data_IF_455098107480
#
_entry.id   IF_455098107480
#
_cell.length_a   1.000
_cell.length_b   1.000
_cell.length_c   1.000
_cell.angle_alpha   90.00
_cell.angle_beta   90.00
_cell.angle_gamma   90.00
#
_symmetry.space_group_name_H-M   'P 1'
#
loop_
_entity.id
_entity.type
_entity.pdbx_description
1 polymer ?
#
# COMPACT_ATOMS: atom_id res chain seq x y z
N UNK A 1 -2.80 -6.94 -0.71
CA UNK A 1 -2.13 -6.42 -1.53
C UNK A 1 -0.41 -5.43 -0.97
N UNK A 2 0.77 -5.24 -1.59
CA UNK A 2 1.64 -4.73 -0.79
C UNK A 2 2.80 -4.49 -2.01
N UNK A 3 2.04 -3.04 -3.14
CA UNK A 3 2.97 -2.58 -4.17
C UNK A 3 3.66 -1.38 -3.34
N UNK A 4 5.05 -1.65 -4.31
CA UNK A 4 5.64 -0.56 -4.10
C UNK A 4 5.37 0.86 -3.92
N UNK A 5 6.39 1.36 -2.85
CA UNK A 5 5.79 3.05 -2.67
C UNK A 5 5.74 4.35 -3.42
N UNK A 6 5.14 3.53 -4.56
CA UNK A 6 5.15 4.73 -6.24
C UNK A 6 3.89 4.40 -6.46
N UNK A 7 3.65 6.23 -6.81
CA UNK A 7 2.30 5.78 -7.25
C UNK A 7 1.69 5.25 -8.75
N UNK A 8 3.17 5.26 -9.63
CA UNK A 8 3.06 4.41 -10.85
C UNK A 8 3.09 2.58 -10.63
N UNK A 9 3.43 2.23 -9.56
CA UNK A 9 2.83 0.76 -9.44
C UNK A 9 1.92 0.59 -8.27
N UNK A 10 1.21 2.06 -7.43
CA UNK A 10 0.22 2.00 -6.80
C UNK A 10 -0.97 1.23 -7.96
N UNK A 11 -1.06 2.65 -8.78
CA UNK A 11 -2.31 3.04 -9.56
C UNK A 11 -2.50 1.05 -10.02
N UNK A 12 -1.65 0.62 -11.08
CA UNK A 12 -1.87 -0.59 -11.35
C UNK A 12 -2.59 -1.56 -10.87
N UNK A 13 -2.23 -1.73 -9.33
CA UNK A 13 -2.99 -2.38 -8.63
C UNK A 13 -4.44 -1.73 -7.88
N UNK A 14 -4.75 -0.42 -8.21
CA UNK A 14 -5.79 -0.15 -7.90
C UNK A 14 -6.94 -0.29 -8.82
N UNK A 15 -6.19 -0.64 -10.09
CA UNK A 15 -7.10 -0.70 -11.00
C UNK A 15 -7.55 -2.73 -10.94
N UNK A 16 -6.38 -3.22 -11.05
CA UNK A 16 -6.63 -4.63 -10.39
C UNK A 16 -7.55 -5.25 -9.60
N UNK A 17 -7.50 -4.19 -8.66
CA UNK A 17 -8.87 -4.14 -7.59
C UNK A 17 -9.53 -4.30 -7.44
N UNK A 18 -10.15 -3.47 -8.68
CA UNK A 18 -11.45 -2.86 -9.00
C UNK A 18 -11.77 -4.23 -9.75
N UNK A 19 -11.01 -4.66 -10.96
CA UNK A 19 -11.38 -5.43 -12.15
C UNK A 19 -11.57 -7.23 -11.09
N UNK A 20 -11.22 -7.39 -10.01
CA UNK A 20 -11.17 -8.43 -9.33
C UNK A 20 -12.57 -8.23 -8.55
N UNK A 21 -13.25 -7.34 -7.60
CA UNK A 21 -14.57 -7.06 -7.34
C UNK A 21 -15.72 -7.16 -8.48
N UNK A 22 -15.28 -6.37 -9.16
CA UNK A 22 -16.45 -6.20 -10.38
C UNK A 22 -16.63 -7.13 -10.98
N UNK A 23 -15.77 -8.39 -11.42
CA UNK A 23 -16.15 -9.77 -12.08
C UNK A 23 -16.34 -10.68 -10.77
N UNK A 24 -16.43 -10.41 -9.39
CA UNK A 24 -16.68 -11.33 -8.32
C UNK A 24 -17.74 -11.78 -8.62
N UNK A 25 -18.67 -12.08 -9.19
CA UNK A 25 -20.27 -12.34 -9.03
C UNK A 25 -20.52 -13.55 -8.41
N UNK A 26 -19.71 -14.23 -7.94
CA UNK A 26 -20.06 -15.84 -6.90
C UNK A 26 -19.59 -15.69 -5.92
N UNK A 27 -18.39 -15.06 -5.46
CA UNK A 27 -17.51 -15.07 -4.67
C UNK A 27 -17.41 -13.85 -4.21
N UNK A 28 -17.23 -13.75 -3.18
CA UNK A 28 -17.21 -12.64 -2.19
C UNK A 28 -15.06 -12.06 -2.23
N UNK A 29 -14.77 -10.83 -2.62
CA UNK A 29 -13.19 -10.72 -2.88
C UNK A 29 -13.24 -9.51 -1.75
N UNK A 30 -12.02 -9.70 -0.19
CA UNK A 30 -12.09 -8.71 0.50
C UNK A 30 -10.66 -8.22 0.15
N UNK A 31 -10.22 -7.31 0.02
CA UNK A 31 -9.25 -6.44 -0.70
C UNK A 31 -7.93 -5.87 0.54
N UNK A 32 -7.04 -6.23 1.17
CA UNK A 32 -6.25 -5.57 2.30
C UNK A 32 -5.05 -5.22 1.15
N UNK A 33 -4.93 -2.82 1.11
CA UNK A 33 -4.16 -2.48 0.05
C UNK A 33 -3.47 -1.89 1.43
N UNK A 34 -2.15 -2.70 1.30
CA UNK A 34 -0.66 -2.42 2.43
C UNK A 34 -0.13 -1.27 2.13
N UNK A 35 -0.05 0.32 2.70
CA UNK A 35 1.16 0.82 2.17
C UNK A 35 1.48 2.06 3.24
N UNK A 36 2.27 2.86 3.51
CA UNK A 36 2.34 4.10 4.10
C UNK A 36 1.98 4.79 3.99
N UNK A 37 1.17 5.95 5.10
CA UNK A 37 0.17 7.03 5.27
C UNK A 37 0.34 7.82 4.09
N UNK A 38 1.55 8.49 3.87
CA UNK A 38 1.78 9.13 2.57
C UNK A 38 0.92 8.85 1.17
N UNK A 39 1.74 7.39 0.95
CA UNK A 39 0.60 6.88 -0.18
C UNK A 39 -0.96 6.56 0.32
N UNK A 40 -1.41 6.06 0.87
CA UNK A 40 -2.86 6.18 1.45
C UNK A 40 -3.78 7.13 1.39
N UNK A 41 -3.02 8.25 1.87
CA UNK A 41 -4.05 9.88 2.00
C UNK A 41 -4.68 10.14 0.64
N UNK A 42 -3.70 9.58 -0.45
CA UNK A 42 -4.34 9.95 -1.88
C UNK A 42 -5.41 9.07 -2.41
N UNK A 43 -5.40 7.80 -2.02
CA UNK A 43 -6.21 6.76 -2.47
C UNK A 43 -7.43 6.84 -1.75
N UNK A 44 -7.02 6.89 0.03
CA UNK A 44 -8.89 7.05 0.63
C UNK A 44 -9.43 8.24 -0.01
N UNK A 45 -9.26 9.01 -0.29
CA UNK A 45 -9.84 10.27 -1.08
C UNK A 45 -10.67 9.62 -2.43
N UNK A 46 -9.74 8.80 -3.27
CA UNK A 46 -10.31 8.59 -4.62
C UNK A 46 -11.33 7.05 -4.11
N UNK A 47 -11.26 6.32 -3.30
CA UNK A 47 -11.78 5.39 -2.75
C UNK A 47 -13.30 5.69 -2.15
N UNK A 48 -13.02 6.98 -1.53
CA UNK A 48 -14.83 7.62 -1.02
C UNK A 48 -15.70 7.97 -1.86
N UNK A 49 -15.43 8.04 -3.36
CA UNK A 49 -16.12 8.69 -4.19
C UNK A 49 -16.63 7.35 -4.99
N UNK A 50 -16.47 5.86 -4.34
CA UNK A 50 -16.62 4.66 -5.26
C UNK A 50 -17.13 3.46 -3.99
N UNK A 51 -17.73 2.65 -5.12
CA UNK A 51 -18.54 1.58 -4.36
C UNK A 51 -18.18 0.56 -3.75
N UNK A 52 -16.52 0.86 -3.91
CA UNK A 52 -15.62 -0.54 -3.19
C UNK A 52 -15.15 -0.04 -1.74
N UNK A 53 -15.19 0.74 -0.88
CA UNK A 53 -15.20 0.86 0.00
C UNK A 53 -15.42 0.05 1.30
N UNK A 54 -16.43 -1.13 0.51
CA UNK A 54 -16.68 -2.66 1.58
C UNK A 54 -15.73 -3.20 1.12
N UNK A 55 -15.34 -3.51 -0.07
CA UNK A 55 -14.53 -4.64 -0.49
C UNK A 55 -13.11 -4.52 -0.17
N UNK A 56 -12.17 -3.08 0.58
CA UNK A 56 -11.21 -2.48 -0.03
C UNK A 56 -10.84 -1.86 1.55
N UNK A 57 -10.23 -2.52 2.36
CA UNK A 57 -9.65 -1.96 3.61
C UNK A 57 -7.88 -1.67 3.07
N UNK A 58 -7.69 0.00 3.36
CA UNK A 58 -6.58 0.41 3.87
C UNK A 58 -5.61 0.12 4.96
N UNK A 59 -4.48 -0.68 4.54
CA UNK A 59 -3.95 -0.83 5.75
C UNK A 59 -2.23 -0.68 5.79
N UNK A 60 -2.46 0.42 7.19
CA UNK A 60 -0.76 0.71 7.11
C UNK A 60 -0.46 0.28 8.02
N UNK A 61 1.22 0.44 7.51
CA UNK A 61 2.17 -0.07 8.09
C UNK A 61 3.61 1.31 8.21
N UNK A 62 4.10 1.43 8.85
CA UNK A 62 5.38 2.53 8.99
C UNK A 62 6.89 2.34 8.69
N UNK A 63 7.56 3.02 8.19
CA UNK A 63 8.46 3.16 7.87
C UNK A 63 9.14 3.76 9.08
N UNK A 64 10.19 2.92 9.06
CA UNK A 64 11.17 3.77 10.35
C UNK A 64 11.51 5.32 9.68
N UNK A 65 11.57 6.33 10.30
CA UNK A 65 12.17 7.83 10.32
C UNK A 65 13.94 7.57 10.30
N UNK A 66 14.64 8.20 9.37
CA UNK A 66 15.89 7.93 9.42
C UNK A 66 15.73 9.62 8.91
N UNK A 67 17.29 9.87 9.35
CA UNK A 67 18.18 11.61 9.65
C UNK A 67 18.01 11.80 7.86
N UNK A 68 18.06 11.18 7.21
CA UNK A 68 17.71 11.86 5.38
C UNK A 68 16.24 11.29 4.65
N UNK A 69 15.38 10.44 5.96
CA UNK A 69 14.28 10.02 4.72
C UNK A 69 13.08 10.36 6.51
N UNK A 70 12.61 11.41 6.58
CA UNK A 70 11.77 12.06 7.18
C UNK A 70 10.42 11.46 6.64
N UNK A 71 9.13 11.51 7.91
CA UNK A 71 7.81 10.66 6.81
C UNK A 71 7.10 11.26 5.67
N UNK A 72 7.41 12.89 5.28
CA UNK A 72 6.71 12.71 4.04
C UNK A 72 7.56 12.83 2.38
N UNK A 73 8.84 11.86 3.15
CA UNK A 73 9.75 11.02 2.05
C UNK A 73 9.63 9.61 1.77
N UNK A 74 8.30 9.00 2.91
CA UNK A 74 7.75 7.70 2.85
C UNK A 74 7.24 7.05 1.45
N UNK A 75 7.64 7.94 0.13
CA UNK A 75 6.90 7.50 -0.88
C UNK A 75 8.13 7.61 -1.82
N UNK A 76 8.27 7.20 -2.90
CA UNK A 76 9.27 7.77 -4.75
C UNK A 76 8.82 8.55 -5.37
N UNK A 77 7.44 9.38 -5.20
CA UNK A 77 6.99 10.58 -5.17
C UNK A 77 7.86 11.63 -5.17
N UNK A 78 8.44 12.47 -6.03
CA UNK A 78 9.40 13.88 -5.73
C UNK A 78 10.62 13.51 -4.54
N UNK A 79 10.57 12.19 -4.86
CA UNK A 79 11.93 11.93 -3.81
C UNK A 79 13.16 12.04 -4.97
N UNK A 80 14.75 12.41 -4.48
CA UNK A 80 15.54 12.47 -5.24
C UNK A 80 16.30 11.33 -5.46
N UNK A 81 16.61 10.97 -6.71
CA UNK A 81 17.23 9.61 -6.58
C UNK A 81 18.41 9.26 -5.36
N UNK A 82 19.09 10.03 -5.17
CA UNK A 82 20.15 9.59 -3.85
C UNK A 82 19.44 9.19 -2.32
N UNK A 83 18.08 9.37 -2.55
CA UNK A 83 17.25 8.81 -1.70
C UNK A 83 16.83 7.64 -1.57
N UNK A 84 16.34 7.23 -2.75
CA UNK A 84 16.37 6.44 -3.23
C UNK A 84 16.41 4.88 -2.30
N UNK A 85 17.88 4.33 -2.26
CA UNK A 85 18.46 3.52 -1.84
C UNK A 85 17.98 3.90 -0.72
N UNK A 86 17.78 4.60 0.50
CA UNK A 86 17.84 4.75 1.80
C UNK A 86 15.85 4.50 1.99
N UNK A 87 15.49 4.86 1.33
CA UNK A 87 14.06 4.50 1.23
C UNK A 87 13.41 2.88 0.99
N UNK A 88 14.21 2.35 -0.03
CA UNK A 88 14.76 1.13 0.16
C UNK A 88 15.12 0.06 1.30
N UNK A 89 15.49 0.81 2.05
CA UNK A 89 16.84 0.62 3.42
C UNK A 89 15.65 0.57 4.58
N UNK A 90 14.89 1.55 4.53
CA UNK A 90 13.42 1.88 5.78
C UNK A 90 12.98 0.82 5.50
N UNK A 91 12.50 0.54 3.84
CA UNK A 91 11.12 -0.20 3.89
C UNK A 91 11.67 -1.92 3.95
N UNK A 92 13.07 -2.25 3.77
CA UNK A 92 13.41 -3.65 4.70
C UNK A 92 13.60 -3.06 5.88
N UNK A 93 13.47 -2.59 6.66
CA UNK A 93 13.61 -2.54 7.79
C UNK A 93 12.52 -2.42 8.72
N UNK A 94 11.25 -2.27 7.97
CA UNK A 94 9.72 -2.48 8.28
C UNK A 94 9.35 -3.64 7.83
N UNK A 95 9.91 -4.76 7.20
CA UNK A 95 9.82 -5.94 7.33
C UNK A 95 8.77 -6.67 8.48
N UNK A 96 9.30 -6.75 9.75
CA UNK A 96 8.93 -6.92 11.10
C UNK A 96 7.01 -6.57 10.69
N UNK A 97 6.86 -5.55 11.22
CA UNK A 97 5.96 -4.94 10.87
C UNK A 97 5.08 -5.04 9.61
N UNK A 98 5.29 -5.42 8.69
CA UNK A 98 4.93 -6.12 7.32
C UNK A 98 4.25 -7.56 7.68
N UNK A 99 5.40 -8.32 8.15
CA UNK A 99 5.34 -10.02 8.36
C UNK A 99 3.66 -9.78 9.62
N UNK A 100 3.88 -8.88 10.40
CA UNK A 100 3.03 -9.46 11.78
C UNK A 100 2.00 -8.68 10.93
N UNK A 101 1.31 -7.89 10.23
CA UNK A 101 0.84 -7.46 9.10
C UNK A 101 -0.21 -8.69 8.41
N UNK A 102 0.73 -9.29 7.76
CA UNK A 102 0.32 -10.24 7.01
C UNK A 102 -0.36 -11.40 7.89
N UNK A 103 0.38 -11.69 8.69
CA UNK A 103 0.12 -13.03 10.00
C UNK A 103 -1.01 -12.69 10.36
N UNK A 104 -1.40 -11.52 10.91
CA UNK A 104 -2.66 -10.77 11.67
C UNK A 104 -3.96 -10.69 10.80
N UNK A 105 -3.85 -10.30 9.39
CA UNK A 105 -4.89 -10.53 8.53
C UNK A 105 -5.55 -11.86 7.49
N UNK A 106 -4.28 -13.01 8.04
CA UNK A 106 -4.66 -14.29 7.49
C UNK A 106 -4.76 -14.08 5.78
N UNK A 107 -4.23 -13.39 5.04
CA UNK A 107 -4.75 -13.33 3.44
C UNK A 107 -4.41 -14.97 2.73
N UNK A 108 -5.80 -14.85 2.17
CA UNK A 108 -5.45 -16.37 0.80
C UNK A 108 -4.62 -16.36 0.31
N UNK A 109 -3.94 -15.34 -0.07
CA UNK A 109 -2.85 -14.93 -0.98
C UNK A 109 -2.53 -13.48 -0.72
N UNK A 110 -0.85 -13.06 -1.30
CA UNK A 110 -0.34 -11.83 -1.43
C UNK A 110 0.02 -11.72 -2.72
N UNK A 111 0.19 -10.12 -2.90
CA UNK A 111 0.20 -9.62 -4.19
C UNK A 111 1.47 -7.66 -3.92
#
# INVERSE_FOLDING_TARGET
MLPILAHGHISPFMELTKKLIDRSIHISIHIYLCSTLINLKPISKKLISIKYTESIELVKFHLPELPELPSHYHTTNELLAHLLPILFYSLKLSNPEIHNIVESLKPDFVI
#
